data_IF_115530617326
#
_entry.id   IF_115530617326
#
_cell.length_a   1.000
_cell.length_b   1.000
_cell.length_c   1.000
_cell.angle_alpha   90.00
_cell.angle_beta   90.00
_cell.angle_gamma   90.00
#
_symmetry.space_group_name_H-M   'P 1'
#
loop_
_entity.id
_entity.type
_entity.pdbx_description
1 polymer ?
#
# COMPACT_ATOMS: atom_id res chain seq x y z
N UNK A 1 0.95 24.14 -15.07
CA UNK A 1 0.87 23.60 -13.62
C UNK A 1 2.88 23.29 -14.16
N UNK A 2 3.67 23.61 -13.61
CA UNK A 2 5.39 23.60 -13.63
C UNK A 2 6.12 22.55 -13.93
N UNK A 3 6.34 22.05 -14.75
CA UNK A 3 7.48 20.55 -14.83
C UNK A 3 8.56 20.64 -14.42
N UNK A 4 8.62 21.45 -12.77
CA UNK A 4 9.80 21.72 -12.36
C UNK A 4 9.53 19.68 -11.07
N UNK A 5 8.51 18.96 -11.36
CA UNK A 5 8.25 17.89 -9.74
C UNK A 5 9.09 16.98 -10.32
N UNK A 6 9.79 16.52 -11.14
CA UNK A 6 10.65 15.42 -10.78
C UNK A 6 12.27 15.04 -11.11
N UNK A 7 12.45 15.83 -11.99
CA UNK A 7 14.23 16.30 -12.13
C UNK A 7 14.62 16.95 -11.05
N UNK A 8 13.98 18.18 -10.01
CA UNK A 8 14.56 18.70 -9.12
C UNK A 8 14.07 17.61 -7.87
N UNK A 9 14.27 16.38 -8.22
CA UNK A 9 13.53 15.12 -6.84
C UNK A 9 14.79 14.07 -7.53
N UNK A 10 15.50 14.31 -8.18
CA UNK A 10 16.84 13.47 -8.78
C UNK A 10 18.31 13.77 -7.75
N UNK A 11 18.50 12.20 -6.79
CA UNK A 11 19.34 12.74 -6.21
C UNK A 11 20.48 11.53 -6.22
N UNK A 12 21.80 12.41 -6.86
CA UNK A 12 22.90 11.01 -7.02
C UNK A 12 23.19 10.79 -5.59
N UNK A 13 23.34 9.39 -5.37
CA UNK A 13 24.31 8.52 -4.50
C UNK A 13 25.15 8.95 -3.67
N UNK A 14 26.10 9.76 -4.24
CA UNK A 14 27.51 10.60 -4.19
C UNK A 14 27.01 11.92 -3.51
N UNK A 15 25.93 12.46 -3.72
CA UNK A 15 25.34 13.51 -2.41
C UNK A 15 25.12 12.83 -1.30
N UNK A 16 24.35 12.05 -1.12
CA UNK A 16 24.01 11.56 -0.10
C UNK A 16 25.19 11.08 1.00
N UNK A 17 26.05 10.61 0.24
CA UNK A 17 27.06 10.18 1.01
C UNK A 17 28.03 11.37 1.35
N UNK A 18 28.17 12.40 0.93
CA UNK A 18 29.16 13.47 1.59
C UNK A 18 28.34 14.22 1.82
N UNK A 19 27.69 14.09 3.05
CA UNK A 19 26.43 14.09 3.90
C UNK A 19 25.40 15.27 3.78
N UNK A 20 25.28 14.92 2.29
CA UNK A 20 23.55 15.54 1.97
C UNK A 20 22.51 14.62 2.07
N UNK A 21 22.44 13.60 3.16
CA UNK A 21 21.13 12.50 4.13
C UNK A 21 20.29 13.42 4.66
N UNK A 22 20.95 14.40 5.64
CA UNK A 22 19.85 14.50 6.64
C UNK A 22 19.46 15.82 5.81
N UNK A 23 19.72 16.54 4.92
CA UNK A 23 19.33 17.49 4.12
C UNK A 23 18.11 17.15 3.29
N UNK A 24 18.34 15.86 2.60
CA UNK A 24 17.54 14.97 1.79
C UNK A 24 16.58 15.03 2.53
N UNK A 25 16.75 14.17 3.48
CA UNK A 25 15.66 13.73 4.76
C UNK A 25 14.68 14.99 5.35
N UNK A 26 15.23 15.85 5.44
CA UNK A 26 14.50 17.35 6.03
C UNK A 26 13.62 17.69 4.71
N UNK A 27 14.16 17.63 3.68
CA UNK A 27 13.54 18.21 2.34
C UNK A 27 12.38 17.21 1.93
N UNK A 28 12.19 16.24 2.39
CA UNK A 28 11.65 15.18 1.73
C UNK A 28 9.93 15.93 2.39
N UNK A 29 8.85 15.28 1.57
CA UNK A 29 7.32 15.87 1.70
C UNK A 29 6.68 14.62 1.48
N UNK A 30 5.19 14.69 2.16
CA UNK A 30 4.30 13.61 1.75
C UNK A 30 3.82 14.47 0.03
N UNK A 31 3.51 13.06 -0.68
CA UNK A 31 3.15 13.36 -2.27
C UNK A 31 4.30 13.77 -3.04
N UNK A 32 5.49 13.91 -2.33
CA UNK A 32 6.67 14.33 -2.43
C UNK A 32 7.89 13.10 -2.73
N UNK A 33 7.76 11.96 -3.50
CA UNK A 33 9.18 11.39 -3.84
C UNK A 33 10.38 11.58 -4.31
N UNK A 34 11.99 11.48 -3.41
CA UNK A 34 12.94 11.70 -4.14
C UNK A 34 13.68 10.40 -4.67
N UNK A 35 13.45 10.50 -5.99
CA UNK A 35 14.81 9.56 -6.73
C UNK A 35 15.98 9.29 -6.61
N UNK A 36 16.51 8.37 -6.29
CA UNK A 36 18.26 7.94 -5.81
C UNK A 36 18.45 7.34 -7.20
N UNK A 37 20.09 8.14 -7.66
CA UNK A 37 20.72 7.52 -8.89
C UNK A 37 22.04 7.15 -8.35
N UNK A 38 22.36 5.80 -9.11
CA UNK A 38 23.61 5.42 -8.83
C UNK A 38 24.11 5.58 -10.39
N UNK A 39 25.58 5.36 -10.58
CA UNK A 39 25.62 5.85 -11.82
C UNK A 39 24.53 6.23 -12.95
N UNK A 40 24.15 7.68 -12.85
CA UNK A 40 23.02 8.32 -13.53
C UNK A 40 21.87 7.36 -13.47
N UNK A 41 21.34 6.29 -13.01
CA UNK A 41 20.48 5.46 -13.08
C UNK A 41 19.37 5.39 -11.78
N UNK A 42 18.60 5.34 -12.49
CA UNK A 42 17.59 5.19 -10.75
C UNK A 42 17.59 3.76 -10.20
N UNK A 43 18.46 4.06 -8.75
CA UNK A 43 18.57 2.97 -7.70
C UNK A 43 17.51 2.68 -7.14
N UNK A 44 16.90 3.84 -6.44
CA UNK A 44 16.02 3.52 -5.22
C UNK A 44 15.24 4.70 -5.34
N UNK A 45 14.10 4.81 -4.63
CA UNK A 45 13.00 5.62 -4.00
C UNK A 45 13.02 6.08 -2.89
N UNK A 46 12.98 7.55 -2.28
CA UNK A 46 13.07 7.83 -0.65
C UNK A 46 11.63 8.43 -0.64
N UNK A 47 10.67 7.66 0.25
CA UNK A 47 9.33 8.25 0.41
C UNK A 47 9.53 8.66 1.78
N UNK A 48 8.26 9.54 2.15
CA UNK A 48 8.21 10.01 3.67
C UNK A 48 7.21 8.67 4.23
N UNK A 49 7.52 8.06 5.60
CA UNK A 49 6.93 7.27 6.15
C UNK A 49 5.05 6.92 6.29
N UNK A 50 4.35 8.24 5.82
CA UNK A 50 3.45 8.62 5.78
C UNK A 50 2.71 7.84 4.60
N UNK A 51 3.58 8.45 3.09
CA UNK A 51 3.48 7.92 2.00
C UNK A 51 3.64 6.63 1.83
N UNK A 52 4.34 6.24 2.42
CA UNK A 52 4.99 4.37 2.49
C UNK A 52 3.87 3.43 2.92
N UNK A 53 3.20 4.06 4.05
CA UNK A 53 1.94 3.33 4.72
C UNK A 53 0.83 3.40 3.99
N UNK A 54 0.18 4.48 3.20
CA UNK A 54 -0.84 4.98 2.26
C UNK A 54 -0.23 3.73 1.26
N UNK A 55 0.17 4.13 0.23
CA UNK A 55 0.32 3.08 -0.39
C UNK A 55 0.92 1.56 -0.49
N UNK A 56 1.29 1.17 0.91
CA UNK A 56 0.45 -0.24 1.51
C UNK A 56 -0.78 -0.77 1.45
N UNK A 57 -1.66 0.46 1.97
CA UNK A 57 -3.30 0.45 2.31
C UNK A 57 -3.89 0.42 0.93
N UNK A 58 -3.27 1.07 -0.20
CA UNK A 58 -3.87 1.32 -0.90
C UNK A 58 -3.55 -0.01 -2.04
N UNK A 59 -2.92 -0.87 -1.99
CA UNK A 59 -2.36 -2.07 -2.43
C UNK A 59 -2.90 -3.04 -1.72
N UNK A 60 -3.41 -3.00 -0.87
CA UNK A 60 -3.97 -4.10 -0.19
C UNK A 60 -5.55 -3.97 -0.97
N UNK A 61 -5.90 -2.85 -0.75
CA UNK A 61 -7.45 -2.35 -1.06
C UNK A 61 -7.58 -2.52 -2.55
N UNK A 62 -6.80 -2.40 -3.18
CA UNK A 62 -7.10 -2.26 -4.92
C UNK A 62 -6.88 -4.35 -4.78
N UNK A 63 -6.10 -5.02 -4.37
CA UNK A 63 -6.09 -6.63 -4.31
C UNK A 63 -7.49 -6.60 -4.01
N UNK A 64 -8.30 -6.34 -2.50
CA UNK A 64 -9.80 -6.89 -2.75
C UNK A 64 -10.91 -6.19 -3.50
N UNK A 65 -10.69 -5.46 -4.55
CA UNK A 65 -11.53 -4.71 -5.05
C UNK A 65 -10.91 -5.52 -6.40
N UNK A 66 -9.93 -6.05 -6.57
CA UNK A 66 -9.79 -7.19 -7.98
C UNK A 66 -10.23 -8.17 -8.01
N UNK A 67 -10.17 -8.86 -5.91
CA UNK A 67 -11.23 -10.39 -6.27
C UNK A 67 -12.23 -10.12 -5.48
N UNK A 68 -12.99 -9.09 -5.46
CA UNK A 68 -14.26 -8.58 -5.25
C UNK A 68 -14.86 -8.80 -7.29
N UNK A 69 -14.09 -7.96 -8.09
CA UNK A 69 -14.31 -7.96 -9.17
C UNK A 69 -14.75 -9.50 -9.86
N UNK A 70 -13.70 -10.07 -9.32
CA UNK A 70 -13.66 -11.70 -10.45
C UNK A 70 -14.50 -12.64 -9.79
N UNK A 71 -15.05 -12.51 -7.89
CA UNK A 71 -16.28 -12.91 -7.46
C UNK A 71 -17.46 -12.53 -8.36
N UNK A 72 -17.93 -11.26 -8.37
CA UNK A 72 -18.50 -10.80 -9.33
C UNK A 72 -18.91 -11.31 -10.57
N UNK A 73 -17.75 -11.12 -11.29
CA UNK A 73 -17.98 -11.71 -12.71
C UNK A 73 -17.89 -13.48 -12.97
N UNK A 74 -17.94 -13.83 -12.25
CA UNK A 74 -17.87 -15.87 -11.74
C UNK A 74 -19.24 -15.67 -10.96
N UNK A 75 -20.34 -14.94 -10.55
CA UNK A 75 -21.48 -15.13 -9.79
C UNK A 75 -22.16 -15.56 -10.62
N UNK A 76 -23.13 -17.12 -10.29
CA UNK A 76 -23.88 -17.85 -11.08
C UNK A 76 -24.99 -17.36 -10.35
N UNK A 77 -25.36 -16.62 -9.12
CA UNK A 77 -26.58 -16.68 -8.46
C UNK A 77 -26.59 -17.29 -7.49
N UNK A 78 -25.49 -18.20 -7.54
CA UNK A 78 -26.36 -19.61 -5.94
C UNK A 78 -25.71 -18.67 -4.69
N UNK A 79 -26.58 -18.89 -4.06
CA UNK A 79 -26.62 -18.28 -2.45
C UNK A 79 -27.15 -19.46 -1.63
N UNK A 80 -25.94 -19.69 -0.67
CA UNK A 80 -25.81 -20.80 0.19
C UNK A 80 -26.33 -20.33 1.71
N UNK A 81 -26.76 -21.10 2.66
CA UNK A 81 -27.44 -20.54 3.96
C UNK A 81 -26.04 -20.87 5.05
N UNK A 82 -26.26 -20.27 6.09
CA UNK A 82 -24.72 -21.08 7.03
C UNK A 82 -25.48 -22.28 6.95
N UNK A 83 -26.26 -23.44 7.34
CA UNK A 83 -26.03 -24.32 7.34
C UNK A 83 -25.92 -25.27 5.91
N UNK A 84 -25.73 -24.91 4.66
CA UNK A 84 -24.93 -25.29 3.70
C UNK A 84 -23.54 -25.02 3.40
N UNK A 85 -22.90 -24.33 4.37
CA UNK A 85 -21.58 -23.77 4.55
C UNK A 85 -20.97 -24.61 5.08
N UNK A 86 -21.36 -24.66 6.66
CA UNK A 86 -20.99 -24.87 7.41
C UNK A 86 -21.32 -26.41 8.11
N UNK A 87 -22.49 -26.50 7.79
CA UNK A 87 -23.15 -28.09 7.68
C UNK A 87 -24.07 -28.05 9.67
N UNK A 88 -25.15 -29.08 9.44
CA UNK A 88 -26.62 -29.14 10.01
C UNK A 88 -25.68 -29.20 11.54
N UNK A 89 -24.30 -29.35 11.83
CA UNK A 89 -23.98 -30.23 12.80
C UNK A 89 -22.76 -29.19 13.71
N UNK A 90 -22.63 -27.78 13.01
CA UNK A 90 -21.82 -26.77 13.47
C UNK A 90 -22.34 -26.48 14.46
N UNK A 91 -21.25 -26.25 15.59
CA UNK A 91 -21.30 -25.62 16.64
C UNK A 91 -20.35 -24.53 16.11
N UNK A 92 -20.37 -22.83 16.67
CA UNK A 92 -19.48 -21.96 16.20
C UNK A 92 -18.68 -22.41 18.21
N UNK A 93 -17.01 -22.27 17.45
CA UNK A 93 -16.23 -22.26 18.78
C UNK A 93 -16.76 -20.87 19.35
N UNK A 94 -16.86 -21.25 20.48
CA UNK A 94 -17.08 -20.18 21.62
C UNK A 94 -15.51 -19.24 21.96
N UNK A 95 -15.08 -18.89 21.06
CA UNK A 95 -13.72 -18.22 20.73
C UNK A 95 -13.65 -17.30 21.97
N UNK A 96 -14.87 -16.69 22.73
CA UNK A 96 -15.02 -15.43 23.63
C UNK A 96 -14.68 -14.11 23.00
N UNK A 97 -15.24 -13.97 21.84
CA UNK A 97 -15.12 -12.62 21.30
C UNK A 97 -16.04 -12.50 21.14
N UNK A 98 -16.35 -11.15 22.00
CA UNK A 98 -17.54 -10.20 22.34
C UNK A 98 -17.11 -8.90 20.81
N UNK A 99 -17.92 -8.93 20.12
CA UNK A 99 -17.81 -7.18 18.93
C UNK A 99 -18.26 -6.46 19.84
N UNK A 100 -17.61 -5.31 19.49
CA UNK A 100 -17.66 -4.21 20.40
C UNK A 100 -17.92 -3.08 18.73
N UNK A 101 -19.14 -3.48 18.47
CA UNK A 101 -20.57 -2.24 17.95
C UNK A 101 -20.35 -1.50 18.64
N UNK A 102 -19.81 -0.07 18.12
CA UNK A 102 -20.51 1.64 18.80
C UNK A 102 -21.30 2.11 17.80
#
# INVERSE_FOLDING_TARGET
MSDATILDRLIPISTLNHGGASRTINDLRDNQPAVILKNNQPAAVLLTPADYKYLVEQAEEYRLYLLTMDRVDHDDGQRLTTEQVFGDDYEPVDDGYEPEFE
#
